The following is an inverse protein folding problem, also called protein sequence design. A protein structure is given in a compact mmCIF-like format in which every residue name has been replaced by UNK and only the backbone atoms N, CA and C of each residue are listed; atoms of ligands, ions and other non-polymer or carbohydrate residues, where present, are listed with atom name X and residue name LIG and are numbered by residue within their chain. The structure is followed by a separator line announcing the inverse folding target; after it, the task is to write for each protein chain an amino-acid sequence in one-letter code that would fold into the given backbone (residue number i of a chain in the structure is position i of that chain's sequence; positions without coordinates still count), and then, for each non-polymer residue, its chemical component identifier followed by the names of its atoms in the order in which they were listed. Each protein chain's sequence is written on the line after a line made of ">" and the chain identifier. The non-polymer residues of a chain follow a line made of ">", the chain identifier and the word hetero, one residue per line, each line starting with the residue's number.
data_IF_324981895289
#
_entry.id   IF_324981895289
#
_cell.length_a   1.000
_cell.length_b   1.000
_cell.length_c   1.000
_cell.angle_alpha   90.00
_cell.angle_beta   90.00
_cell.angle_gamma   90.00
#
_symmetry.space_group_name_H-M   'P 1'
#
loop_
_entity.id
_entity.type
_entity.pdbx_description
1 polymer ?
#
# COMPACT_ATOMS: atom_id res chain seq x y z
N UNK A 1 38.17 -32.79 53.83
CA UNK A 1 37.94 -32.03 52.76
C UNK A 1 36.72 -33.05 51.47
N UNK A 2 35.92 -32.49 52.08
CA UNK A 2 35.06 -31.44 51.30
C UNK A 2 34.81 -30.78 49.83
N UNK A 3 35.23 -31.59 48.88
CA UNK A 3 35.30 -31.52 47.67
C UNK A 3 34.41 -32.27 46.84
N UNK A 4 33.36 -33.06 47.24
CA UNK A 4 32.63 -34.03 46.14
C UNK A 4 31.19 -33.70 46.32
N UNK A 5 30.72 -32.50 47.31
CA UNK A 5 29.29 -31.89 47.79
C UNK A 5 28.91 -30.60 46.65
N UNK A 6 29.83 -29.94 46.31
CA UNK A 6 29.52 -28.82 45.48
C UNK A 6 29.11 -28.97 44.15
N UNK A 7 29.35 -30.18 43.15
CA UNK A 7 28.82 -30.41 41.74
C UNK A 7 27.75 -30.47 41.85
N UNK A 8 27.14 -31.75 42.70
CA UNK A 8 25.75 -31.93 42.86
C UNK A 8 24.75 -31.07 42.89
N UNK A 9 25.04 -30.20 44.06
CA UNK A 9 23.89 -29.50 44.05
C UNK A 9 24.07 -27.79 43.12
N UNK A 10 24.87 -27.55 42.04
CA UNK A 10 25.10 -27.10 41.30
C UNK A 10 24.34 -27.34 40.01
N UNK A 11 23.85 -28.69 39.70
CA UNK A 11 23.36 -29.64 38.73
C UNK A 11 21.66 -29.23 38.68
N UNK A 12 21.39 -29.75 40.47
CA UNK A 12 20.41 -29.99 40.60
C UNK A 12 19.78 -28.37 40.03
N UNK A 13 20.41 -27.53 41.03
CA UNK A 13 19.74 -26.18 40.85
C UNK A 13 19.64 -25.22 39.48
N UNK A 14 19.99 -25.44 38.71
CA UNK A 14 20.05 -25.28 37.11
C UNK A 14 18.79 -25.90 36.40
N UNK A 15 18.06 -27.22 36.90
CA UNK A 15 17.09 -27.71 36.28
C UNK A 15 15.93 -27.14 37.01
N UNK A 16 15.73 -26.51 38.07
CA UNK A 16 14.66 -25.45 38.42
C UNK A 16 14.28 -24.41 37.99
N UNK A 17 15.58 -23.49 37.77
CA UNK A 17 15.57 -22.27 36.39
C UNK A 17 14.80 -22.38 35.52
N UNK A 18 14.80 -23.74 34.50
CA UNK A 18 14.35 -23.56 33.38
C UNK A 18 13.07 -23.87 33.05
N UNK A 19 11.97 -24.19 34.46
CA UNK A 19 11.12 -24.78 34.45
C UNK A 19 9.90 -23.68 34.89
N UNK A 20 10.26 -22.33 35.45
CA UNK A 20 9.87 -21.13 35.78
C UNK A 20 9.85 -20.04 34.78
N UNK A 21 10.72 -20.46 34.11
CA UNK A 21 10.85 -19.24 32.69
C UNK A 21 9.76 -19.64 31.52
N UNK A 22 9.74 -20.84 31.38
CA UNK A 22 8.74 -21.10 29.84
C UNK A 22 7.60 -20.42 30.33
N UNK A 23 6.62 -20.73 31.62
CA UNK A 23 5.19 -20.24 32.08
C UNK A 23 5.19 -18.27 32.16
N UNK A 24 6.29 -17.52 32.20
CA UNK A 24 6.43 -16.27 32.17
C UNK A 24 6.53 -15.72 30.54
N UNK A 25 6.75 -16.06 29.80
CA UNK A 25 6.52 -15.90 28.50
C UNK A 25 5.81 -16.01 27.16
N UNK A 26 4.40 -16.63 27.88
CA UNK A 26 3.10 -17.04 27.44
C UNK A 26 2.17 -15.80 27.92
N UNK A 27 2.98 -14.75 28.63
CA UNK A 27 1.59 -13.52 29.05
C UNK A 27 2.36 -12.83 28.37
N UNK A 28 3.60 -12.09 27.70
CA UNK A 28 3.59 -10.55 27.21
C UNK A 28 3.66 -10.61 25.83
N UNK A 29 2.77 -11.69 25.15
CA UNK A 29 2.21 -12.04 23.60
C UNK A 29 0.98 -10.92 23.42
N UNK A 30 0.24 -11.33 24.02
CA UNK A 30 -1.30 -10.42 24.30
C UNK A 30 -1.62 -8.97 24.88
N UNK A 31 -0.35 -8.34 24.75
CA UNK A 31 -0.61 -6.93 24.94
C UNK A 31 -0.23 -5.47 23.80
N UNK A 32 -0.21 -6.33 22.75
CA UNK A 32 0.18 -5.50 21.50
C UNK A 32 -0.58 -5.32 20.42
N UNK A 33 -1.94 -5.37 20.59
CA UNK A 33 -3.04 -5.40 19.69
C UNK A 33 -3.62 -4.03 19.30
N UNK A 34 -3.08 -2.62 19.82
CA UNK A 34 -4.16 -1.60 19.70
C UNK A 34 -2.88 -0.52 18.92
N UNK A 35 -2.66 -0.71 17.90
CA UNK A 35 -1.81 0.61 16.76
C UNK A 35 -1.86 -0.07 15.60
N UNK A 36 -2.76 0.78 14.97
CA UNK A 36 -2.67 0.25 13.37
C UNK A 36 -3.96 -1.01 12.82
N UNK A 37 -4.62 -0.61 11.99
CA UNK A 37 -4.55 0.01 10.71
C UNK A 37 -6.11 -0.30 10.18
N UNK A 38 -6.41 1.12 9.34
CA UNK A 38 -6.95 1.65 8.60
C UNK A 38 -8.14 0.19 7.79
N UNK A 39 -9.05 0.40 7.95
CA UNK A 39 -10.22 -1.22 7.51
C UNK A 39 -9.60 -1.34 6.15
N UNK A 40 -9.63 -2.58 6.13
CA UNK A 40 -9.82 -3.61 5.04
C UNK A 40 -10.59 -3.53 4.04
N UNK A 41 -10.73 -1.72 2.85
CA UNK A 41 -11.31 -1.52 2.34
C UNK A 41 -10.05 -1.19 1.20
N UNK A 42 -9.72 -2.56 0.23
CA UNK A 42 -8.99 -2.08 -1.22
C UNK A 42 -9.76 -1.23 -2.07
N UNK A 43 -9.43 -0.61 -2.82
CA UNK A 43 -9.93 0.46 -3.51
C UNK A 43 -10.86 -0.13 -4.69
N UNK A 44 -11.83 0.08 -4.98
CA UNK A 44 -13.08 -0.19 -5.59
C UNK A 44 -11.70 -0.58 -7.04
N UNK A 45 -11.76 -2.30 -6.99
CA UNK A 45 -11.26 -2.43 -8.29
C UNK A 45 -12.13 -1.78 -9.45
N UNK A 46 -10.92 -1.13 -10.34
CA UNK A 46 -11.60 -0.82 -11.84
C UNK A 46 -10.34 -0.94 -12.91
N UNK A 47 -10.64 -1.95 -13.92
CA UNK A 47 -9.75 -2.34 -14.96
C UNK A 47 -9.61 -0.89 -15.67
N UNK A 48 -8.44 -1.36 -16.51
CA UNK A 48 -7.81 0.07 -17.36
C UNK A 48 -8.93 0.27 -18.42
N UNK A 49 -9.16 -0.84 -18.91
CA UNK A 49 -10.33 -0.25 -20.26
C UNK A 49 -11.69 0.44 -19.03
N UNK A 50 -12.04 0.06 -18.50
CA UNK A 50 -13.52 0.81 -17.80
C UNK A 50 -12.84 2.17 -16.75
N UNK A 51 -11.97 2.44 -16.39
CA UNK A 51 -11.26 3.05 -15.56
C UNK A 51 -11.76 4.65 -16.16
N UNK A 52 -11.82 5.02 -17.70
CA UNK A 52 -12.30 6.63 -18.59
C UNK A 52 -13.78 6.58 -18.24
N UNK A 53 -14.25 5.79 -18.09
CA UNK A 53 -16.05 5.51 -17.94
C UNK A 53 -16.06 6.18 -16.51
N UNK A 54 -15.61 5.18 -15.48
CA UNK A 54 -15.61 5.18 -14.51
C UNK A 54 -15.44 6.52 -13.46
N UNK A 55 -14.38 7.36 -13.60
CA UNK A 55 -13.63 8.39 -13.98
C UNK A 55 -14.83 8.99 -14.35
N UNK A 56 -14.54 9.43 -14.93
CA UNK A 56 -15.74 10.34 -15.37
C UNK A 56 -17.01 10.30 -15.11
N UNK A 57 -17.85 9.37 -15.17
CA UNK A 57 -18.87 9.32 -14.43
C UNK A 57 -19.12 9.77 -12.55
N UNK A 58 -18.32 9.60 -12.01
CA UNK A 58 -17.43 9.81 -10.86
C UNK A 58 -17.29 11.44 -10.76
N UNK A 59 -16.72 12.21 -11.66
CA UNK A 59 -16.45 13.47 -11.07
C UNK A 59 -17.73 14.27 -12.26
N UNK A 60 -18.83 13.78 -12.69
CA UNK A 60 -19.78 14.77 -13.98
C UNK A 60 -20.26 15.59 -12.91
N UNK A 61 -20.64 16.23 -12.03
CA UNK A 61 -21.52 16.35 -10.96
C UNK A 61 -20.18 17.39 -9.77
N UNK A 62 -18.56 17.22 -10.25
CA UNK A 62 -17.81 17.88 -9.38
C UNK A 62 -18.24 19.35 -10.09
N UNK A 63 -18.15 20.27 -8.58
CA UNK A 63 -18.69 21.63 -8.55
C UNK A 63 -17.03 22.55 -8.71
N UNK A 64 -16.24 21.84 -7.87
CA UNK A 64 -14.37 22.38 -8.50
C UNK A 64 -13.62 22.21 -9.78
N UNK A 65 -13.83 23.02 -10.20
CA UNK A 65 -13.77 23.27 -11.77
C UNK A 65 -12.39 22.81 -12.09
N UNK A 66 -11.14 23.02 -11.05
CA UNK A 66 -10.31 22.86 -11.68
C UNK A 66 -9.73 21.22 -11.16
N UNK A 67 -10.41 20.52 -10.15
CA UNK A 67 -10.76 18.84 -9.62
C UNK A 67 -11.26 18.32 -10.91
N UNK A 68 -12.61 18.89 -11.34
CA UNK A 68 -13.16 18.47 -12.82
C UNK A 68 -11.92 18.42 -14.05
N UNK A 69 -11.88 19.39 -14.24
CA UNK A 69 -10.40 19.65 -15.07
C UNK A 69 -9.44 18.58 -15.32
N UNK A 70 -8.91 18.49 -13.90
CA UNK A 70 -7.80 17.16 -14.08
C UNK A 70 -8.56 15.80 -13.80
N UNK A 71 -9.65 15.45 -13.57
CA UNK A 71 -10.20 14.38 -13.73
C UNK A 71 -10.94 13.98 -15.69
N UNK A 72 -11.16 15.16 -16.09
CA UNK A 72 -11.16 15.07 -17.21
C UNK A 72 -10.17 14.89 -18.19
N UNK A 73 -8.98 15.44 -17.84
CA UNK A 73 -7.58 15.15 -18.31
C UNK A 73 -7.31 13.97 -18.19
N UNK A 74 -7.69 13.46 -16.67
CA UNK A 74 -6.70 11.86 -16.64
C UNK A 74 -8.23 10.86 -17.60
N UNK A 75 -9.37 11.10 -17.74
CA UNK A 75 -10.16 10.32 -18.52
C UNK A 75 -9.25 10.50 -20.41
N UNK A 76 -9.06 11.58 -20.36
CA UNK A 76 -8.72 11.82 -21.59
C UNK A 76 -7.43 11.04 -22.46
N UNK A 77 -6.08 10.92 -21.27
CA UNK A 77 -5.13 10.38 -21.37
C UNK A 77 -5.38 9.18 -21.14
N UNK A 78 -6.35 8.54 -20.37
CA UNK A 78 -6.62 7.18 -20.36
C UNK A 78 -7.00 6.67 -21.45
N UNK A 79 -8.07 7.11 -22.53
CA UNK A 79 -8.68 6.84 -23.99
C UNK A 79 -7.75 6.76 -24.90
N UNK A 80 -6.54 7.67 -24.76
CA UNK A 80 -5.63 7.86 -25.63
C UNK A 80 -4.15 6.99 -25.36
N UNK A 81 -4.72 6.08 -24.28
CA UNK A 81 -3.25 4.94 -24.00
C UNK A 81 -2.33 5.76 -23.73
N UNK A 82 -2.29 6.98 -22.93
CA UNK A 82 -1.17 7.30 -22.56
C UNK A 82 -0.80 7.54 -21.25
N UNK A 83 -0.03 6.59 -20.36
CA UNK A 83 -0.53 5.54 -19.33
C UNK A 83 0.17 6.41 -18.11
N UNK A 84 1.43 6.94 -19.02
CA UNK A 84 2.44 7.65 -18.01
C UNK A 84 1.75 8.66 -17.42
N UNK A 85 1.41 9.48 -18.60
CA UNK A 85 1.25 11.21 -18.27
C UNK A 85 -0.45 10.93 -17.42
N UNK A 86 -1.28 10.08 -17.56
CA UNK A 86 -2.55 9.48 -17.10
C UNK A 86 -1.93 9.43 -15.45
N UNK A 87 -1.20 8.43 -15.41
CA UNK A 87 -0.54 8.25 -13.52
C UNK A 87 -0.20 9.25 -12.92
N UNK A 88 0.37 10.61 -14.09
CA UNK A 88 0.98 11.76 -13.19
C UNK A 88 -0.11 12.57 -13.11
N UNK A 89 -1.33 12.90 -13.64
CA UNK A 89 -2.70 13.08 -13.09
C UNK A 89 -3.37 12.57 -11.97
N UNK A 90 -3.63 11.01 -12.11
CA UNK A 90 -4.47 10.59 -11.26
C UNK A 90 -3.41 10.43 -9.52
N UNK A 91 -2.48 10.70 -9.86
CA UNK A 91 -1.05 10.73 -8.28
C UNK A 91 -1.40 12.46 -7.86
N UNK A 92 -1.58 13.13 -8.73
CA UNK A 92 -2.07 14.64 -8.46
C UNK A 92 -3.22 14.70 -7.87
N UNK A 93 -4.23 13.97 -8.81
CA UNK A 93 -5.69 14.20 -7.90
C UNK A 93 -6.07 13.55 -6.68
N UNK A 94 -4.92 12.31 -6.55
CA UNK A 94 -4.72 11.36 -5.13
C UNK A 94 -4.11 12.70 -3.81
N UNK A 95 -3.60 13.43 -3.97
CA UNK A 95 -2.81 14.47 -3.32
C UNK A 95 -3.79 15.46 -2.69
N UNK A 96 -5.08 15.64 -3.52
CA UNK A 96 -6.16 16.94 -3.10
C UNK A 96 -6.95 16.01 -1.78
N UNK A 97 -7.09 16.94 -0.77
CA UNK A 97 -8.10 16.77 0.36
C UNK A 97 -9.16 16.82 0.25
N UNK A 98 -9.79 17.51 -0.77
CA UNK A 98 -11.28 17.90 -1.38
C UNK A 98 -12.05 16.89 -2.51
N UNK A 99 -11.39 15.80 -2.35
CA UNK A 99 -12.04 14.69 -2.96
C UNK A 99 -13.14 13.79 -1.81
N UNK A 100 -14.29 13.93 -2.18
CA UNK A 100 -14.97 12.66 -1.40
C UNK A 100 -14.63 11.00 -1.31
N UNK A 101 -15.32 10.42 -0.82
CA UNK A 101 -14.68 8.55 -0.27
C UNK A 101 -14.50 8.24 -1.61
N UNK A 102 -15.68 8.48 -2.56
CA UNK A 102 -15.89 7.46 -3.66
C UNK A 102 -15.07 8.17 -4.49
N UNK A 103 -14.64 9.42 -5.18
CA UNK A 103 -13.67 9.47 -5.88
C UNK A 103 -12.36 9.30 -5.29
N UNK A 104 -11.90 9.33 -4.26
CA UNK A 104 -10.39 8.99 -3.72
C UNK A 104 -10.34 7.59 -3.84
N UNK A 105 -11.05 6.77 -3.68
CA UNK A 105 -11.27 4.93 -4.25
C UNK A 105 -11.25 4.97 -5.86
N UNK A 106 -11.69 5.76 -6.72
CA UNK A 106 -11.81 5.34 -7.81
C UNK A 106 -10.18 5.46 -8.29
N UNK A 107 -10.07 7.37 -7.96
CA UNK A 107 -8.98 7.16 -8.20
C UNK A 107 -7.52 6.55 -8.22
N UNK A 108 -7.91 6.03 -6.73
CA UNK A 108 -6.65 5.07 -6.11
C UNK A 108 -6.34 3.88 -7.09
N UNK A 109 -8.07 3.01 -7.42
CA UNK A 109 -8.27 1.92 -8.13
C UNK A 109 -7.61 2.62 -9.39
N UNK A 110 -7.48 3.82 -10.33
CA UNK A 110 -7.32 4.06 -11.38
C UNK A 110 -5.84 4.09 -11.65
N UNK A 111 -5.10 4.72 -10.06
CA UNK A 111 -3.77 4.99 -10.23
C UNK A 111 -2.96 3.29 -10.50
N UNK A 112 -3.60 2.47 -9.28
CA UNK A 112 -2.85 1.04 -8.85
C UNK A 112 -3.44 0.28 -11.01
N UNK A 113 -4.12 0.16 -11.52
CA UNK A 113 -4.57 -0.45 -12.56
C UNK A 113 -3.71 -0.05 -13.80
N UNK A 114 -3.28 1.65 -13.95
CA UNK A 114 -2.28 2.11 -14.65
C UNK A 114 -0.95 1.72 -14.47
N UNK A 115 -0.77 2.30 -12.87
CA UNK A 115 0.46 1.35 -12.55
C UNK A 115 1.13 -0.03 -13.08
N UNK A 116 0.07 -1.12 -13.11
CA UNK A 116 -0.01 -2.44 -12.97
C UNK A 116 0.66 -2.57 -14.54
N UNK A 117 -0.06 -1.35 -15.43
CA UNK A 117 0.20 -1.66 -17.01
C UNK A 117 1.39 -1.51 -17.38
N UNK A 118 2.07 -0.14 -16.92
CA UNK A 118 3.37 0.18 -16.67
C UNK A 118 4.18 -0.83 -16.25
N UNK A 119 3.95 -1.41 -15.33
CA UNK A 119 5.40 -2.24 -15.01
C UNK A 119 5.37 -2.91 -15.86
N UNK A 120 3.86 -3.79 -15.95
CA UNK A 120 4.04 -5.22 -17.67
C UNK A 120 4.57 -4.54 -18.78
N UNK A 121 4.46 -3.45 -19.18
CA UNK A 121 5.12 -2.61 -19.94
C UNK A 121 6.58 -2.74 -20.15
N UNK A 122 7.20 -2.45 -18.47
CA UNK A 122 8.50 -2.69 -18.41
C UNK A 122 9.16 -3.66 -18.53
N UNK A 123 8.36 -4.59 -17.96
CA UNK A 123 8.88 -6.04 -18.19
C UNK A 123 8.86 -6.82 -19.14
N UNK A 124 7.71 -6.67 -20.17
CA UNK A 124 7.89 -6.41 -21.31
C UNK A 124 9.23 -5.76 -22.27
N UNK A 125 10.02 -5.04 -21.55
CA UNK A 125 11.30 -4.49 -22.37
C UNK A 125 10.85 -3.32 -23.11
N UNK A 126 9.85 -2.35 -22.16
CA UNK A 126 9.10 -1.03 -22.55
C UNK A 126 10.31 0.11 -21.83
N UNK A 127 11.67 0.46 -22.49
CA UNK A 127 12.76 1.33 -21.89
C UNK A 127 11.90 2.93 -21.36
N UNK A 128 11.22 2.47 -21.82
CA UNK A 128 10.29 4.02 -21.29
C UNK A 128 9.21 4.23 -20.42
N UNK A 129 8.47 3.14 -20.02
CA UNK A 129 7.63 2.64 -18.81
C UNK A 129 8.84 2.30 -18.06
N UNK A 130 10.30 1.50 -18.32
CA UNK A 130 10.78 1.11 -17.16
C UNK A 130 11.75 2.68 -16.65
N UNK A 131 12.01 3.24 -17.76
CA UNK A 131 12.41 4.81 -16.86
C UNK A 131 11.74 5.44 -16.64
N UNK A 132 10.13 5.87 -16.87
CA UNK A 132 8.79 6.58 -15.81
C UNK A 132 9.06 6.14 -14.38
N UNK A 133 8.38 4.66 -14.35
CA UNK A 133 8.58 3.70 -12.83
C UNK A 133 9.98 4.39 -12.11
N UNK A 134 10.80 4.16 -13.11
CA UNK A 134 12.54 4.51 -11.66
C UNK A 134 12.39 6.07 -11.18
N UNK A 135 11.88 6.80 -12.36
CA UNK A 135 11.68 8.47 -11.81
C UNK A 135 10.84 8.25 -10.65
N UNK A 136 9.54 7.42 -10.68
CA UNK A 136 8.70 7.75 -9.48
C UNK A 136 9.23 6.64 -8.28
N UNK A 137 10.34 5.71 -8.26
CA UNK A 137 10.81 5.59 -7.16
C UNK A 137 11.78 6.12 -6.35
N UNK A 138 12.25 7.42 -6.90
CA UNK A 138 13.10 7.95 -6.19
C UNK A 138 12.63 8.89 -5.50
N UNK A 139 11.14 9.71 -5.78
CA UNK A 139 10.18 10.68 -5.45
C UNK A 139 9.97 10.07 -3.82
N UNK A 140 10.36 9.29 -3.18
CA UNK A 140 9.82 9.18 -1.62
C UNK A 140 10.14 10.29 -0.86
#
# INVERSE_FOLDING_TARGET
>A
MRMIGAALSVFLRMNDLMRGSVLFFSAIVFSFSIAGCSSDKYPKEITLEDAPETIAEAFKDEKNKDIKAMADQATSLLKAKNYKSAHGVLKRLMGLKNLNAEQRDLIAGGLMAVAENLNKAAEQGDAQASQYLKMQSFGK
#
